data_IF_404846743232
#
_entry.id   IF_404846743232
#
_cell.length_a   1.000
_cell.length_b   1.000
_cell.length_c   1.000
_cell.angle_alpha   90.00
_cell.angle_beta   90.00
_cell.angle_gamma   90.00
#
_symmetry.space_group_name_H-M   'P 1'
#
loop_
_entity.id
_entity.type
_entity.pdbx_description
1 polymer ?
#
# COMPACT_ATOMS: atom_id res chain seq x y z
N UNK A 1 10.93 -27.65 -13.02
CA UNK A 1 9.97 -27.02 -12.84
C UNK A 1 10.76 -26.82 -11.27
N UNK A 2 11.27 -25.86 -11.53
CA UNK A 2 11.78 -25.47 -9.38
C UNK A 2 10.76 -24.77 -8.62
N UNK A 3 10.34 -24.87 -8.02
CA UNK A 3 9.42 -23.89 -6.88
C UNK A 3 10.61 -23.56 -6.01
N UNK A 4 10.51 -22.51 -5.82
CA UNK A 4 11.16 -21.34 -4.45
C UNK A 4 11.16 -21.76 -3.50
N UNK A 5 11.64 -22.78 -2.37
CA UNK A 5 11.71 -23.09 -1.42
C UNK A 5 11.98 -21.79 -0.98
N UNK A 6 11.83 -20.71 -0.78
CA UNK A 6 12.35 -19.83 0.49
C UNK A 6 12.20 -20.23 1.99
N UNK A 7 13.86 -20.46 2.45
CA UNK A 7 14.35 -20.41 3.40
C UNK A 7 13.85 -19.39 4.78
N UNK A 8 12.40 -20.20 5.48
CA UNK A 8 12.35 -19.04 6.29
C UNK A 8 13.24 -18.88 7.21
N UNK A 9 13.59 -17.70 7.33
CA UNK A 9 13.94 -17.30 8.98
C UNK A 9 12.63 -17.50 10.04
N UNK A 10 12.63 -17.94 11.17
CA UNK A 10 11.92 -18.74 11.54
C UNK A 10 10.96 -17.48 12.26
N UNK A 11 9.86 -17.44 11.84
CA UNK A 11 9.29 -16.43 12.20
C UNK A 11 8.86 -16.81 13.83
N UNK A 12 8.50 -16.01 14.62
CA UNK A 12 8.17 -16.46 15.91
C UNK A 12 6.78 -16.94 15.72
N UNK A 13 6.46 -18.22 16.33
CA UNK A 13 5.16 -19.04 16.57
C UNK A 13 4.37 -18.75 17.79
N UNK A 14 3.04 -18.65 17.49
CA UNK A 14 2.09 -18.38 19.19
C UNK A 14 1.08 -19.33 18.71
N UNK A 15 1.22 -20.05 19.62
CA UNK A 15 0.53 -21.22 19.91
C UNK A 15 -0.65 -20.63 21.34
N UNK A 16 -1.82 -20.26 20.66
CA UNK A 16 -2.69 -19.76 21.17
C UNK A 16 -3.14 -21.26 22.24
N UNK A 17 -3.07 -22.37 21.70
CA UNK A 17 -3.53 -23.31 23.00
C UNK A 17 -2.92 -23.64 24.31
N UNK A 18 -1.71 -22.87 23.84
CA UNK A 18 -0.74 -22.52 25.04
C UNK A 18 -1.00 -21.81 26.50
N UNK A 19 -1.88 -20.68 25.45
CA UNK A 19 -2.17 -19.46 26.33
C UNK A 19 -3.60 -19.54 27.29
N UNK A 20 -3.62 -19.20 28.60
CA UNK A 20 -5.76 -18.97 28.81
C UNK A 20 -6.05 -17.90 28.02
N UNK A 21 -7.52 -18.75 27.77
CA UNK A 21 -8.26 -17.93 27.22
C UNK A 21 -8.50 -16.07 27.00
N UNK A 22 -7.95 -15.70 28.21
CA UNK A 22 -8.43 -14.06 28.54
C UNK A 22 -7.14 -13.58 28.02
N UNK A 23 -6.45 -14.32 27.95
CA UNK A 23 -4.79 -13.45 27.56
C UNK A 23 -4.47 -13.45 25.80
N UNK A 24 -5.03 -14.38 25.61
CA UNK A 24 -4.90 -14.67 23.59
C UNK A 24 -5.43 -13.50 22.92
N UNK A 25 -6.63 -13.10 22.98
CA UNK A 25 -6.49 -11.96 22.43
C UNK A 25 -5.56 -10.57 22.50
N UNK A 26 -5.69 -10.23 23.69
CA UNK A 26 -4.55 -9.07 23.80
C UNK A 26 -3.25 -9.48 23.97
N UNK A 27 -2.60 -10.37 24.17
CA UNK A 27 -1.67 -10.49 23.86
C UNK A 27 -1.32 -10.82 21.94
N UNK A 28 -2.28 -11.51 21.31
CA UNK A 28 -2.32 -11.42 19.74
C UNK A 28 -2.19 -10.09 19.15
N UNK A 29 -2.96 -9.16 19.79
CA UNK A 29 -3.09 -7.62 19.15
C UNK A 29 -2.18 -6.75 19.65
N UNK A 30 -1.30 -7.46 20.84
CA UNK A 30 0.08 -6.59 20.75
C UNK A 30 1.11 -6.89 20.09
N UNK A 31 1.20 -8.57 19.87
CA UNK A 31 2.30 -8.38 19.17
C UNK A 31 2.05 -8.01 17.76
N UNK A 32 0.85 -8.32 17.20
CA UNK A 32 0.39 -7.37 15.60
C UNK A 32 0.85 -6.25 15.81
N UNK A 33 0.63 -5.38 16.82
CA UNK A 33 1.02 -3.77 17.51
C UNK A 33 2.70 -3.59 17.21
N UNK A 34 3.02 -4.38 17.78
CA UNK A 34 4.39 -3.98 17.39
C UNK A 34 5.58 -4.76 16.93
N UNK A 35 4.49 -5.39 15.70
CA UNK A 35 5.38 -5.68 14.49
C UNK A 35 5.90 -4.55 13.87
N UNK A 36 7.33 -4.95 13.83
CA UNK A 36 8.12 -4.06 12.48
C UNK A 36 7.32 -4.10 11.10
N UNK A 37 7.73 -3.18 10.20
CA UNK A 37 7.06 -3.24 8.86
C UNK A 37 7.87 -4.30 7.94
N UNK A 38 6.87 -5.52 7.71
CA UNK A 38 7.92 -6.61 6.60
C UNK A 38 8.11 -7.67 7.69
N UNK A 39 8.04 -7.48 9.11
CA UNK A 39 7.91 -8.76 9.88
C UNK A 39 6.27 -9.53 10.05
N UNK A 40 6.54 -10.65 10.97
CA UNK A 40 5.40 -11.31 11.18
C UNK A 40 5.50 -12.63 12.06
N UNK A 41 4.55 -12.80 12.61
CA UNK A 41 4.58 -13.78 13.28
C UNK A 41 3.43 -15.12 12.49
N UNK A 42 3.53 -16.42 13.29
CA UNK A 42 2.44 -17.19 12.68
C UNK A 42 1.59 -17.73 14.35
N UNK A 43 0.16 -17.73 14.18
CA UNK A 43 -0.67 -17.96 15.00
C UNK A 43 -1.78 -19.41 14.79
N UNK A 44 -1.02 -20.35 15.61
CA UNK A 44 -1.73 -21.77 15.63
C UNK A 44 -2.44 -22.00 16.63
N UNK A 45 -4.01 -22.66 16.14
CA UNK A 45 -5.55 -22.33 16.42
C UNK A 45 -6.04 -23.88 16.00
N UNK A 46 -6.06 -24.66 17.53
CA UNK A 46 -7.14 -25.97 16.94
C UNK A 46 -8.43 -25.72 16.40
N UNK A 47 -8.88 -24.60 16.03
CA UNK A 47 -10.59 -24.53 15.54
C UNK A 47 -9.53 -22.70 14.75
N UNK A 48 -10.82 -22.78 13.74
CA UNK A 48 -10.75 -20.86 12.64
C UNK A 48 -10.66 -19.93 13.53
N UNK A 49 -9.99 -19.22 13.47
CA UNK A 49 -9.58 -18.28 14.31
C UNK A 49 -10.36 -17.28 13.38
N UNK A 50 -11.47 -17.33 12.98
CA UNK A 50 -12.48 -15.83 12.13
C UNK A 50 -12.66 -14.46 13.48
N UNK A 51 -13.07 -14.86 14.56
CA UNK A 51 -13.56 -14.17 15.58
C UNK A 51 -12.55 -12.78 15.87
N UNK A 52 -11.32 -13.90 15.55
CA UNK A 52 -10.35 -12.83 16.22
C UNK A 52 -9.67 -11.72 14.92
N UNK A 53 -9.43 -12.73 13.61
CA UNK A 53 -9.11 -11.44 12.06
C UNK A 53 -10.80 -10.65 12.24
N UNK A 54 -11.77 -10.83 12.43
CA UNK A 54 -12.37 -9.65 12.15
C UNK A 54 -11.94 -8.79 13.06
N UNK A 55 -11.66 -9.00 14.88
CA UNK A 55 -10.96 -8.14 15.44
C UNK A 55 -9.80 -7.20 14.97
N UNK A 56 -8.69 -7.96 14.48
CA UNK A 56 -7.54 -7.59 14.14
C UNK A 56 -7.80 -6.55 12.53
N UNK A 57 -8.64 -6.85 12.10
CA UNK A 57 -9.39 -6.47 10.75
C UNK A 57 -10.39 -4.72 11.34
N UNK A 58 -10.72 -5.07 12.30
CA UNK A 58 -11.28 -3.71 12.58
C UNK A 58 -10.36 -2.60 13.37
N UNK A 59 -9.46 -3.11 14.26
CA UNK A 59 -8.71 -2.08 15.28
C UNK A 59 -7.37 -1.88 13.81
N UNK A 60 -6.42 -2.85 13.30
CA UNK A 60 -5.54 -2.29 12.13
C UNK A 60 -5.99 -2.01 10.91
N UNK A 61 -6.79 -2.54 10.14
CA UNK A 61 -7.79 -2.64 8.81
C UNK A 61 -5.85 -3.13 8.11
N UNK A 62 -6.08 -2.32 6.60
CA UNK A 62 -4.93 -2.82 5.63
C UNK A 62 -3.70 -2.68 6.85
N UNK A 63 -3.41 -1.85 7.87
CA UNK A 63 -2.06 -1.91 8.38
C UNK A 63 -1.02 -3.71 8.90
N UNK A 64 -2.12 -4.50 8.71
CA UNK A 64 -2.00 -5.64 9.16
C UNK A 64 -2.41 -7.25 8.25
N UNK A 65 -1.46 -7.66 7.95
CA UNK A 65 -1.74 -8.70 6.50
C UNK A 65 -2.23 -10.26 7.19
N UNK A 66 -3.29 -10.84 7.00
CA UNK A 66 -3.89 -12.42 7.39
C UNK A 66 -3.41 -13.11 6.36
N UNK A 67 -2.87 -13.89 6.49
CA UNK A 67 -2.38 -15.23 5.63
C UNK A 67 -2.41 -16.78 6.02
N UNK A 68 -3.85 -17.24 5.77
CA UNK A 68 -3.68 -18.82 5.79
C UNK A 68 -2.61 -19.41 5.25
N UNK A 69 -1.65 -20.12 6.35
CA UNK A 69 -0.96 -20.63 5.79
C UNK A 69 -1.34 -21.88 6.20
N UNK A 70 -2.05 -22.65 7.17
CA UNK A 70 -2.93 -24.47 7.50
C UNK A 70 -4.40 -23.77 7.31
N UNK A 71 -4.82 -24.42 6.78
CA UNK A 71 -6.54 -24.37 7.38
C UNK A 71 -7.18 -26.10 7.64
N UNK A 72 -7.60 -26.49 8.46
CA UNK A 72 -7.54 -27.52 9.21
C UNK A 72 -8.45 -28.39 8.33
N UNK A 73 -8.98 -29.40 9.07
CA UNK A 73 -9.66 -30.11 10.30
C UNK A 73 -8.47 -29.65 11.79
N UNK A 74 -7.48 -30.51 11.79
CA UNK A 74 -6.61 -30.72 12.86
C UNK A 74 -5.94 -29.41 13.26
N UNK A 75 -5.49 -28.65 12.65
CA UNK A 75 -4.62 -27.33 12.94
C UNK A 75 -4.54 -26.15 11.85
N UNK A 76 -5.22 -24.87 12.58
CA UNK A 76 -5.37 -23.54 11.92
C UNK A 76 -3.69 -23.13 11.92
N UNK A 77 -3.16 -22.35 10.84
CA UNK A 77 -1.93 -21.76 10.79
C UNK A 77 -2.45 -20.48 10.65
N UNK A 78 -2.13 -19.37 10.99
CA UNK A 78 -2.28 -17.96 10.24
C UNK A 78 -0.79 -17.12 10.34
N UNK A 79 -0.52 -16.46 9.45
CA UNK A 79 0.55 -15.68 9.05
C UNK A 79 0.10 -14.41 9.28
N UNK A 80 0.11 -13.73 10.83
CA UNK A 80 -0.29 -11.93 10.85
C UNK A 80 1.48 -11.56 10.64
N UNK A 81 0.95 -10.31 9.74
CA UNK A 81 2.09 -9.70 9.37
C UNK A 81 1.81 -8.35 9.05
N UNK A 82 2.53 -7.52 9.44
CA UNK A 82 2.69 -6.24 9.07
C UNK A 82 3.26 -6.06 7.83
N UNK A 83 2.70 -5.49 6.56
CA UNK A 83 2.87 -5.39 5.37
C UNK A 83 4.55 -4.43 5.47
N UNK A 84 5.35 -4.61 4.71
CA UNK A 84 6.79 -3.56 4.46
C UNK A 84 6.19 -2.52 4.65
N UNK A 85 6.93 -1.44 4.82
CA UNK A 85 6.17 0.20 4.85
C UNK A 85 6.54 0.58 3.49
N UNK A 86 5.92 -0.20 2.20
CA UNK A 86 5.70 0.45 1.47
C UNK A 86 4.16 0.26 0.47
N UNK A 87 3.23 0.00 1.43
CA UNK A 87 2.30 0.32 1.22
C UNK A 87 2.08 1.97 1.88
N UNK A 88 2.41 3.20 1.84
CA UNK A 88 2.21 4.15 2.23
C UNK A 88 0.99 4.67 2.15
N UNK A 89 0.20 5.34 2.56
CA UNK A 89 -1.43 5.99 2.31
C UNK A 89 -1.02 6.85 0.90
N UNK A 90 -2.44 5.93 0.25
CA UNK A 90 -2.52 7.12 -0.58
C UNK A 90 -1.56 8.21 -0.78
N UNK A 91 -0.16 7.88 -1.96
CA UNK A 91 1.13 9.00 -1.75
C UNK A 91 0.71 10.05 -2.41
N UNK A 92 0.19 11.15 -2.31
CA UNK A 92 0.03 12.30 -2.96
C UNK A 92 1.75 12.84 -3.57
N UNK A 93 1.71 12.75 -4.93
CA UNK A 93 3.52 13.39 -5.52
C UNK A 93 3.17 14.91 -6.01
N UNK A 94 4.16 15.44 -5.76
CA UNK A 94 3.96 17.04 -5.91
C UNK A 94 5.22 16.90 -7.01
N UNK A 95 4.38 17.42 -8.20
CA UNK A 95 5.12 17.27 -9.50
C UNK A 95 5.59 18.69 -9.98
N UNK A 96 6.11 19.21 -10.45
CA UNK A 96 7.00 20.49 -11.30
C UNK A 96 6.76 20.47 -12.50
N UNK A 97 5.36 20.81 -13.89
CA UNK A 97 5.37 20.91 -15.03
C UNK A 97 6.04 21.89 -15.68
N UNK A 98 7.21 21.72 -16.13
CA UNK A 98 7.80 22.96 -16.87
C UNK A 98 6.81 23.40 -18.54
N UNK A 99 7.37 24.11 -19.21
CA UNK A 99 6.94 25.25 -20.34
C UNK A 99 6.81 23.97 -21.85
N UNK A 100 7.57 22.70 -21.74
CA UNK A 100 7.93 21.84 -22.58
C UNK A 100 6.70 20.63 -22.33
N UNK A 101 6.04 20.49 -21.57
CA UNK A 101 5.30 19.71 -20.47
C UNK A 101 6.19 18.28 -19.89
N UNK A 102 7.53 18.63 -19.79
CA UNK A 102 8.63 18.14 -18.91
C UNK A 102 8.55 18.40 -17.30
N UNK A 103 7.51 17.26 -16.49
CA UNK A 103 7.24 16.90 -15.26
C UNK A 103 8.77 16.49 -14.43
N UNK A 104 8.75 17.23 -13.46
CA UNK A 104 10.11 16.71 -11.89
C UNK A 104 9.34 16.66 -10.76
N UNK A 105 9.71 15.43 -10.59
CA UNK A 105 9.27 15.63 -8.71
C UNK A 105 9.54 16.44 -7.65
N UNK A 106 8.78 16.92 -6.90
CA UNK A 106 8.99 18.18 -6.21
C UNK A 106 8.72 18.14 -4.65
N UNK A 107 9.45 18.40 -3.59
CA UNK A 107 9.34 18.18 -2.50
C UNK A 107 8.36 18.50 -2.06
N UNK A 108 7.39 17.61 -1.57
CA UNK A 108 5.48 17.60 -0.78
C UNK A 108 5.41 19.09 -0.02
N UNK A 109 6.56 19.37 0.38
CA UNK A 109 6.14 21.00 0.69
C UNK A 109 6.20 21.88 -0.04
N UNK A 110 6.45 21.90 -1.26
CA UNK A 110 6.12 22.84 -2.53
C UNK A 110 4.62 23.59 -2.39
N UNK A 111 5.04 25.06 -2.68
CA UNK A 111 3.31 25.31 -2.64
C UNK A 111 2.64 24.77 -4.21
N UNK A 112 1.41 24.69 -4.28
CA UNK A 112 0.63 24.51 -5.52
C UNK A 112 0.38 25.61 -6.24
N UNK A 113 0.33 25.07 -7.99
CA UNK A 113 0.03 27.07 -8.79
C UNK A 113 1.23 27.22 -9.28
N UNK A 114 1.90 28.39 -10.03
CA UNK A 114 2.86 28.61 -10.40
C UNK A 114 3.86 28.45 -9.57
N UNK A 115 4.83 27.82 -9.82
CA UNK A 115 5.79 27.99 -8.77
C UNK A 115 7.53 28.03 -9.62
N UNK A 116 8.35 28.35 -9.37
CA UNK A 116 9.62 28.37 -10.24
C UNK A 116 9.31 28.49 -11.85
N UNK A 117 8.66 28.90 -12.62
CA UNK A 117 8.74 29.52 -14.01
C UNK A 117 7.83 28.14 -14.42
N UNK A 118 7.43 27.26 -13.55
CA UNK A 118 6.39 25.78 -14.23
C UNK A 118 4.90 25.83 -13.48
N UNK A 119 4.25 25.26 -13.39
CA UNK A 119 3.28 24.74 -12.57
C UNK A 119 3.59 23.09 -11.75
N UNK A 120 3.12 23.83 -10.29
CA UNK A 120 3.41 22.50 -9.58
C UNK A 120 2.07 21.76 -9.01
N UNK A 121 1.69 20.87 -9.24
CA UNK A 121 0.59 19.80 -9.60
C UNK A 121 0.71 18.85 -8.35
N UNK A 122 -0.76 18.55 -7.86
CA UNK A 122 0.05 17.10 -7.19
C UNK A 122 -1.31 16.47 -7.48
N UNK A 123 -0.79 14.96 -7.55
CA UNK A 123 -0.98 13.89 -8.07
C UNK A 123 -1.42 12.88 -6.63
N UNK A 124 -2.88 13.07 -6.99
CA UNK A 124 -3.21 12.21 -6.05
C UNK A 124 -3.86 10.55 -5.77
N UNK A 125 -4.46 9.72 -5.14
CA UNK A 125 -4.45 8.41 -5.55
C UNK A 125 -3.83 7.53 -5.70
N UNK A 126 -2.26 7.71 -5.53
CA UNK A 126 -1.38 7.26 -5.91
C UNK A 126 -1.30 5.70 -5.58
N UNK A 127 -1.66 4.08 -5.92
CA UNK A 127 -1.31 3.29 -5.69
C UNK A 127 0.17 3.01 -4.72
N UNK A 128 0.01 2.05 -3.56
CA UNK A 128 0.76 1.33 -2.86
C UNK A 128 2.34 0.92 -3.90
N UNK A 129 3.29 1.26 -3.97
CA UNK A 129 4.51 0.95 -4.77
C UNK A 129 4.25 1.54 -6.15
N UNK A 130 3.72 2.60 -6.34
CA UNK A 130 4.27 3.61 -7.26
C UNK A 130 5.63 4.44 -7.19
N UNK A 131 6.44 4.43 -7.57
CA UNK A 131 7.36 4.83 -7.82
C UNK A 131 7.22 6.36 -8.65
N UNK A 132 8.20 7.27 -8.08
CA UNK A 132 8.52 8.80 -9.11
C UNK A 132 8.41 8.89 -10.41
N UNK A 133 9.30 7.68 -10.54
CA UNK A 133 9.50 8.09 -12.14
C UNK A 133 8.33 7.46 -12.99
N UNK A 134 7.76 6.37 -12.33
CA UNK A 134 6.26 6.20 -12.96
C UNK A 134 5.39 7.32 -13.18
N UNK A 135 5.38 8.38 -12.21
CA UNK A 135 4.25 9.20 -12.08
C UNK A 135 5.15 9.98 -12.96
N UNK A 136 6.13 10.53 -13.01
CA UNK A 136 7.09 11.06 -14.00
C UNK A 136 6.48 10.92 -15.72
N UNK A 137 6.46 9.92 -15.92
CA UNK A 137 6.75 8.95 -16.85
C UNK A 137 4.89 8.97 -17.44
N UNK A 138 4.22 9.31 -16.77
CA UNK A 138 2.94 9.63 -16.92
C UNK A 138 2.19 10.73 -17.11
N UNK A 139 3.03 11.63 -16.46
CA UNK A 139 3.01 13.19 -16.23
C UNK A 139 3.68 13.88 -18.18
N UNK A 140 4.88 13.22 -18.60
CA UNK A 140 5.14 13.43 -20.17
C UNK A 140 3.77 13.97 -20.47
N UNK A 141 4.34 15.19 -20.95
CA UNK A 141 3.42 16.02 -22.34
C UNK A 141 1.65 16.23 -21.65
N UNK A 142 1.64 16.36 -20.41
CA UNK A 142 0.01 16.65 -19.44
C UNK A 142 0.17 18.26 -19.64
N UNK A 143 -0.87 18.79 -19.93
CA UNK A 143 -0.62 19.62 -19.06
C UNK A 143 -2.36 20.42 -18.82
N UNK A 144 -2.35 20.28 -17.51
CA UNK A 144 -3.75 20.67 -16.61
C UNK A 144 -4.11 21.99 -17.61
N UNK A 145 -5.37 21.55 -17.43
CA UNK A 145 -6.32 23.52 -17.20
C UNK A 145 -6.07 23.84 -16.57
N UNK A 146 -6.06 25.18 -16.90
CA UNK A 146 -5.96 26.40 -15.69
C UNK A 146 -6.45 25.97 -14.77
N UNK A 147 -5.66 26.31 -13.36
CA UNK A 147 -6.47 26.05 -12.32
C UNK A 147 -6.45 24.47 -11.54
N UNK A 148 -6.24 24.04 -12.16
CA UNK A 148 -6.07 22.22 -12.01
C UNK A 148 -4.98 21.77 -11.20
N UNK A 149 -4.72 21.82 -9.91
CA UNK A 149 -3.54 21.75 -9.12
C UNK A 149 -3.52 20.02 -8.77
N UNK A 150 -4.66 19.72 -8.96
CA UNK A 150 -5.13 17.97 -8.49
C UNK A 150 -5.24 17.15 -9.85
N UNK A 151 -4.66 16.48 -9.67
CA UNK A 151 -4.51 15.31 -10.65
C UNK A 151 -4.73 13.94 -10.26
N UNK A 152 -5.81 13.53 -10.85
CA UNK A 152 -5.90 11.12 -10.17
C UNK A 152 -5.26 10.47 -11.06
N UNK A 153 -4.28 10.28 -10.16
CA UNK A 153 -3.27 8.72 -10.47
C UNK A 153 -4.02 8.06 -11.29
N UNK A 154 -5.13 7.75 -11.73
CA UNK A 154 -5.81 6.33 -12.31
C UNK A 154 -6.04 7.39 -13.96
N UNK A 155 -6.46 8.84 -13.94
CA UNK A 155 -6.77 9.70 -15.19
C UNK A 155 -5.31 9.49 -15.90
N UNK A 156 -4.65 9.44 -15.44
CA UNK A 156 -2.85 9.74 -16.01
C UNK A 156 -2.90 8.57 -16.82
N UNK A 157 -3.15 7.29 -16.17
CA UNK A 157 -2.97 5.97 -16.39
C UNK A 157 -3.77 5.69 -17.56
N UNK A 158 -5.31 6.14 -17.84
CA UNK A 158 -5.87 6.31 -18.60
C UNK A 158 -5.75 6.85 -19.70
N UNK A 159 -5.23 8.01 -19.49
CA UNK A 159 -4.62 9.15 -20.80
C UNK A 159 -3.49 8.07 -21.60
N UNK A 160 -2.40 7.77 -20.64
CA UNK A 160 -0.75 6.53 -21.29
C UNK A 160 -1.34 5.82 -21.59
N UNK A 161 -2.75 4.62 -21.77
CA UNK A 161 -2.62 3.64 -22.13
C UNK A 161 -3.68 3.97 -23.10
N UNK A 162 -3.95 5.07 -23.85
CA UNK A 162 -4.48 5.62 -24.94
C UNK A 162 -6.39 5.12 -25.39
N UNK A 163 -6.74 5.15 -23.65
CA UNK A 163 -8.19 4.97 -23.86
C UNK A 163 -8.93 6.41 -23.61
N UNK A 164 -8.46 7.39 -24.50
CA UNK A 164 -8.89 8.47 -24.27
C UNK A 164 -9.18 8.50 -25.59
N UNK A 165 -10.91 8.17 -26.24
CA UNK A 165 -11.85 8.25 -26.84
C UNK A 165 -12.33 9.32 -25.89
N UNK A 166 -11.95 10.83 -26.52
CA UNK A 166 -12.29 12.47 -26.35
C UNK A 166 -11.62 12.93 -26.64
N UNK A 167 -11.87 13.50 -27.89
CA UNK A 167 -10.46 14.48 -28.62
C UNK A 167 -10.61 15.81 -28.19
N UNK A 168 -9.68 16.34 -27.76
CA UNK A 168 -8.93 17.35 -28.70
C UNK A 168 -7.51 17.58 -28.94
N UNK A 169 -7.47 17.17 -30.19
CA UNK A 169 -6.41 17.92 -31.10
C UNK A 169 -6.79 18.92 -32.63
N UNK A 170 -7.52 19.65 -32.39
CA UNK A 170 -7.86 21.39 -33.32
C UNK A 170 -8.12 21.88 -32.78
#
# INVERSE_FOLDING_TARGET
MQIAEQSTAAEPVIDVQSIPPHQRHPLILQAAQDLAPGRGFVLVNNHDPRPLYLQVQALFGDAVSWTYLERGPERWRVRIGRPESGTAPATSLRVLIGRGGQATAVAAETPLGVAYGGLVCEITDCPPGTTAEQVLDLMQGVIPPAGQLHLSYERLVARRSGSCCGGMCG
#
